data_IF_703715646592
#
_entry.id   IF_703715646592
#
_cell.length_a   1.000
_cell.length_b   1.000
_cell.length_c   1.000
_cell.angle_alpha   90.00
_cell.angle_beta   90.00
_cell.angle_gamma   90.00
#
_symmetry.space_group_name_H-M   'P 1'
#
loop_
_entity.id
_entity.type
_entity.pdbx_description
1 polymer ?
#
# COMPACT_ATOMS: atom_id res chain seq x y z
N UNK A 1 -10.12 -22.53 -4.76
CA UNK A 1 -10.40 -20.81 -4.33
C UNK A 1 -9.44 -20.94 -3.16
N UNK A 2 -8.59 -20.08 -3.05
CA UNK A 2 -7.84 -19.92 -1.78
C UNK A 2 -8.51 -19.29 -1.14
N UNK A 3 -8.74 -19.43 0.31
CA UNK A 3 -9.39 -18.74 1.48
C UNK A 3 -8.45 -17.24 1.69
N UNK A 4 -9.04 -16.21 1.94
CA UNK A 4 -8.71 -15.22 2.60
C UNK A 4 -8.71 -15.58 4.10
N UNK A 5 -7.40 -16.25 4.17
CA UNK A 5 -7.36 -16.47 5.70
C UNK A 5 -7.45 -15.34 6.93
N UNK A 6 -8.38 -15.26 7.61
CA UNK A 6 -8.29 -14.11 7.97
C UNK A 6 -7.14 -13.81 8.98
N UNK A 7 -5.75 -13.42 8.28
CA UNK A 7 -4.79 -12.43 9.49
C UNK A 7 -4.93 -11.53 10.33
N UNK A 8 -6.33 -11.39 10.57
CA UNK A 8 -6.53 -10.76 12.04
C UNK A 8 -6.80 -9.13 11.48
N UNK A 9 -5.94 -8.65 10.51
CA UNK A 9 -5.74 -7.47 10.50
C UNK A 9 -7.24 -7.04 10.06
N UNK A 10 -7.99 -5.50 10.55
CA UNK A 10 -8.92 -4.82 10.12
C UNK A 10 -8.45 -3.41 10.12
N UNK A 11 -9.30 -3.24 9.03
CA UNK A 11 -8.28 -1.89 8.38
C UNK A 11 -9.50 -0.71 8.49
N UNK A 12 -9.70 0.78 8.64
CA UNK A 12 -10.39 1.71 8.23
C UNK A 12 -9.99 2.17 6.87
N UNK A 13 -10.54 2.51 5.51
CA UNK A 13 -9.99 3.13 4.95
C UNK A 13 -10.57 4.38 4.65
N UNK A 14 -10.13 5.70 4.66
CA UNK A 14 -11.12 7.04 4.22
C UNK A 14 -10.83 7.04 3.05
N UNK A 15 -12.03 7.80 2.46
CA UNK A 15 -12.12 8.42 1.23
C UNK A 15 -12.57 9.68 0.91
N UNK A 16 -12.50 10.40 -0.17
CA UNK A 16 -13.07 11.41 0.01
C UNK A 16 -15.00 11.81 0.21
N UNK A 17 -15.23 10.44 0.21
CA UNK A 17 -16.85 10.37 0.09
C UNK A 17 -17.31 9.58 1.02
N UNK A 18 -16.47 8.43 1.46
CA UNK A 18 -16.80 7.34 2.26
C UNK A 18 -15.90 6.95 3.36
N UNK A 19 -16.35 6.27 4.52
CA UNK A 19 -15.68 5.36 4.96
C UNK A 19 -15.89 3.79 5.21
N UNK A 20 -14.50 3.01 4.70
CA UNK A 20 -14.80 1.21 4.30
C UNK A 20 -13.88 1.03 5.38
N UNK A 21 -14.76 -0.23 5.61
CA UNK A 21 -14.47 -1.01 7.24
C UNK A 21 -14.38 -2.15 5.87
N UNK A 22 -12.72 -3.18 6.14
CA UNK A 22 -12.09 -4.01 5.80
C UNK A 22 -11.67 -4.89 6.87
N UNK A 23 -11.61 -6.20 6.62
CA UNK A 23 -11.14 -7.49 7.44
C UNK A 23 -10.44 -7.93 6.32
N UNK A 24 -8.91 -8.52 6.95
CA UNK A 24 -8.14 -9.58 6.09
C UNK A 24 -7.51 -8.85 5.37
N UNK A 25 -7.35 -7.73 5.55
CA UNK A 25 -6.44 -6.17 4.47
C UNK A 25 -5.32 -6.83 4.28
N UNK A 26 -5.31 -6.74 2.66
CA UNK A 26 -3.39 -7.05 2.19
C UNK A 26 -3.16 -6.02 0.58
N UNK A 27 -2.26 -6.17 0.25
CA UNK A 27 -2.08 -5.20 -0.55
C UNK A 27 -1.49 -6.47 -1.86
N UNK A 28 -2.38 -6.58 -3.23
CA UNK A 28 -2.03 -7.74 -3.92
C UNK A 28 -1.50 -7.58 -5.14
N UNK A 29 -0.22 -7.79 -5.21
CA UNK A 29 0.89 -6.88 -6.38
C UNK A 29 0.19 -8.46 -7.95
N UNK A 30 0.37 -7.88 -9.15
CA UNK A 30 0.53 -8.89 -10.06
C UNK A 30 1.16 -9.78 -10.22
N UNK A 31 2.20 -10.30 -9.59
CA UNK A 31 2.97 -10.83 -9.56
C UNK A 31 3.95 -11.51 -8.29
N UNK A 32 3.23 -10.98 -6.91
CA UNK A 32 3.02 -11.26 -5.65
C UNK A 32 1.84 -11.64 -4.79
N UNK A 33 1.45 -12.98 -4.19
CA UNK A 33 0.29 -12.95 -3.60
C UNK A 33 0.41 -12.73 -2.26
N UNK A 34 -0.75 -12.60 -1.38
CA UNK A 34 -0.64 -12.28 -0.34
C UNK A 34 0.47 -11.46 0.74
N UNK A 35 1.10 -10.40 -0.18
CA UNK A 35 1.85 -9.27 0.39
C UNK A 35 1.17 -8.64 1.93
N UNK A 36 1.58 -8.68 2.88
CA UNK A 36 0.92 -8.29 4.04
C UNK A 36 2.10 -7.45 4.66
N UNK A 37 2.62 -6.77 3.50
CA UNK A 37 3.56 -5.27 3.90
C UNK A 37 3.65 -4.24 3.03
N UNK A 38 3.52 -3.42 3.22
CA UNK A 38 3.92 -1.91 2.50
C UNK A 38 5.53 -2.15 2.30
N UNK A 39 5.34 -1.78 0.60
CA UNK A 39 6.42 -1.98 -0.24
C UNK A 39 6.93 -0.53 -0.55
N UNK A 40 7.96 0.09 -0.93
CA UNK A 40 8.30 1.07 -1.24
C UNK A 40 9.75 1.52 -0.89
N UNK A 41 10.70 2.57 -1.32
CA UNK A 41 11.22 3.24 -1.20
C UNK A 41 11.18 4.87 -0.33
N UNK A 42 12.54 5.02 0.51
CA UNK A 42 13.12 6.26 0.68
C UNK A 42 13.24 7.24 -0.48
N UNK A 43 12.76 8.09 -0.86
CA UNK A 43 13.05 9.20 -1.49
C UNK A 43 14.46 9.78 -1.87
N UNK A 44 15.43 9.86 -0.91
CA UNK A 44 16.75 9.63 -0.78
C UNK A 44 17.64 8.83 -1.26
N UNK A 45 16.67 7.14 -1.50
CA UNK A 45 17.59 6.22 -1.65
C UNK A 45 16.90 4.90 -2.74
N UNK A 46 16.51 5.23 -3.78
CA UNK A 46 16.06 4.49 -4.97
C UNK A 46 16.25 3.35 -5.10
N UNK A 47 17.60 2.91 -5.04
CA UNK A 47 18.04 1.50 -5.13
C UNK A 47 17.60 0.44 -4.12
N UNK A 48 17.02 1.31 -3.35
CA UNK A 48 17.24 0.11 -1.99
C UNK A 48 15.10 -0.02 -1.62
N UNK A 49 14.93 -1.22 -2.25
CA UNK A 49 13.38 -1.64 -1.45
C UNK A 49 13.38 -1.65 -0.03
N UNK A 50 11.93 -0.76 0.75
CA UNK A 50 11.94 -1.07 1.84
C UNK A 50 10.65 -1.56 2.41
N UNK A 51 10.50 -2.60 3.37
CA UNK A 51 9.14 -2.96 3.41
C UNK A 51 8.71 -2.77 4.91
N UNK A 52 7.37 -2.77 4.91
CA UNK A 52 7.08 -2.77 6.14
C UNK A 52 6.04 -3.18 6.62
N UNK A 53 5.83 -4.20 7.33
CA UNK A 53 4.74 -4.96 8.16
C UNK A 53 3.67 -4.20 8.55
N UNK A 54 2.37 -4.58 7.78
CA UNK A 54 0.95 -3.81 8.01
C UNK A 54 0.68 -3.99 9.55
N UNK A 55 1.17 -5.54 9.86
CA UNK A 55 0.77 -5.40 11.37
C UNK A 55 1.85 -4.42 12.69
N UNK A 56 2.75 -3.37 11.84
CA UNK A 56 3.66 -2.66 12.74
C UNK A 56 3.01 -1.24 12.38
N UNK A 57 2.34 -1.34 11.29
CA UNK A 57 1.62 0.61 10.33
C UNK A 57 0.67 0.74 11.89
N UNK A 58 0.32 1.69 12.37
CA UNK A 58 -0.39 2.57 12.72
C UNK A 58 -1.62 3.22 11.74
N UNK A 59 -0.75 3.26 10.67
CA UNK A 59 -1.93 4.77 9.60
C UNK A 59 -0.62 4.68 8.54
N UNK A 60 -1.35 4.94 7.26
CA UNK A 60 -0.65 5.18 6.11
C UNK A 60 -1.59 6.29 5.20
N UNK A 61 -0.65 7.38 4.86
CA UNK A 61 -1.43 8.50 4.07
C UNK A 61 -0.88 8.60 2.55
N UNK A 62 -1.85 8.66 1.72
CA UNK A 62 -1.85 8.76 0.09
C UNK A 62 -1.84 10.23 -0.21
N UNK A 63 -0.68 10.63 -0.45
CA UNK A 63 -0.33 11.97 -1.03
C UNK A 63 -0.41 12.57 -1.58
N UNK A 64 -0.45 11.62 -2.76
CA UNK A 64 -0.56 11.79 -4.18
C UNK A 64 0.35 10.79 -5.00
N UNK A 65 0.13 10.96 -6.25
CA UNK A 65 1.11 9.94 -7.24
C UNK A 65 2.58 10.47 -7.15
N UNK A 66 3.26 9.75 -7.42
CA UNK A 66 5.32 10.50 -7.97
C UNK A 66 5.07 11.24 -9.01
N UNK A 67 5.83 12.02 -8.75
CA UNK A 67 6.25 12.71 -10.46
C UNK A 67 6.94 11.80 -11.64
N UNK A 68 6.49 11.93 -12.61
CA UNK A 68 6.64 10.74 -13.99
C UNK A 68 8.24 10.92 -14.39
N UNK A 69 9.08 12.07 -13.97
CA UNK A 69 10.33 12.32 -14.00
C UNK A 69 11.02 11.23 -13.09
N UNK A 70 11.16 10.72 -12.27
CA UNK A 70 11.31 10.03 -11.08
C UNK A 70 12.04 8.82 -11.06
N UNK A 71 11.92 7.85 -11.87
CA UNK A 71 12.61 7.01 -12.19
C UNK A 71 11.17 6.13 -13.14
N UNK A 72 12.61 5.60 -14.08
CA UNK A 72 11.65 4.07 -14.97
C UNK A 72 11.74 2.89 -14.83
N UNK A 73 12.82 2.42 -13.77
CA UNK A 73 13.50 1.31 -13.24
C UNK A 73 13.65 1.03 -11.79
N UNK A 74 13.45 0.05 -10.91
CA UNK A 74 14.45 0.09 -9.50
C UNK A 74 14.78 -0.71 -9.82
N UNK A 75 15.85 -0.72 -8.59
CA UNK A 75 16.63 -1.62 -7.87
C UNK A 75 15.86 -2.62 -6.73
N UNK A 76 15.97 -4.01 -7.11
CA UNK A 76 15.49 -4.75 -5.94
C UNK A 76 16.68 -5.61 -5.72
N UNK A 77 17.54 -5.72 -4.89
CA UNK A 77 18.55 -6.94 -4.77
C UNK A 77 19.64 -6.10 -5.89
N UNK A 78 19.87 -7.13 -7.05
CA UNK A 78 20.59 -7.13 -8.12
C UNK A 78 19.78 -6.82 -9.07
N UNK A 79 18.95 -6.88 -9.01
CA UNK A 79 17.64 -7.11 -10.39
C UNK A 79 17.05 -5.87 -10.73
N UNK A 80 17.13 -5.37 -11.78
CA UNK A 80 16.54 -4.16 -12.66
C UNK A 80 15.38 -4.47 -12.80
N UNK A 81 14.11 -4.00 -12.45
CA UNK A 81 12.48 -4.15 -12.91
C UNK A 81 12.15 -2.72 -13.07
N UNK A 82 11.63 -3.31 -14.60
CA UNK A 82 10.45 -1.99 -15.39
C UNK A 82 9.46 -1.76 -14.47
N UNK A 83 8.90 -0.49 -14.25
CA UNK A 83 8.18 -0.24 -12.94
C UNK A 83 7.32 0.52 -14.10
N UNK A 84 5.72 0.06 -13.87
CA UNK A 84 4.44 0.81 -13.92
C UNK A 84 4.45 2.00 -13.02
N UNK A 85 4.92 3.23 -13.18
CA UNK A 85 4.74 4.44 -12.34
C UNK A 85 3.41 4.90 -11.47
N UNK A 86 2.60 4.59 -12.51
CA UNK A 86 0.91 4.77 -12.15
C UNK A 86 0.48 3.69 -10.96
N UNK A 87 1.38 3.27 -10.31
CA UNK A 87 1.31 1.99 -9.24
C UNK A 87 1.91 2.97 -7.97
N UNK A 88 2.61 4.07 -8.35
CA UNK A 88 3.58 4.26 -7.19
C UNK A 88 2.99 5.68 -6.39
N UNK A 89 3.56 5.79 -5.42
CA UNK A 89 2.42 7.16 -4.27
C UNK A 89 3.07 7.40 -4.06
N UNK A 90 3.70 8.57 -3.34
CA UNK A 90 3.88 9.07 -1.83
C UNK A 90 3.14 9.11 -0.82
N UNK A 91 3.61 8.43 0.18
CA UNK A 91 3.20 8.47 0.83
C UNK A 91 3.90 8.10 2.34
N UNK A 92 2.54 8.64 3.76
CA UNK A 92 3.33 9.24 4.94
C UNK A 92 3.27 8.12 5.87
N UNK A 93 3.64 7.51 6.55
CA UNK A 93 3.50 6.57 7.59
C UNK A 93 3.43 6.64 8.59
N UNK A 94 2.76 6.17 9.88
CA UNK A 94 2.77 6.74 10.90
C UNK A 94 2.79 4.76 11.66
N UNK A 95 4.09 4.42 12.36
CA UNK A 95 4.16 3.21 13.07
C UNK A 95 3.67 3.33 14.26
N UNK A 96 3.76 2.06 15.03
CA UNK A 96 2.32 1.76 16.12
C UNK A 96 3.18 2.84 17.25
N UNK A 97 4.52 2.94 17.23
CA UNK A 97 5.76 3.52 18.14
C UNK A 97 5.81 5.25 18.31
N UNK A 98 4.61 5.52 17.00
CA UNK A 98 4.68 7.19 17.04
C UNK A 98 5.86 7.50 15.32
N UNK A 99 6.61 6.42 15.36
CA UNK A 99 7.55 6.93 14.38
C UNK A 99 6.98 7.57 12.72
N UNK A 100 7.44 8.75 12.72
CA UNK A 100 6.98 9.21 11.04
C UNK A 100 7.84 8.77 10.46
N UNK A 101 7.66 8.72 9.06
CA UNK A 101 8.24 8.38 7.79
C UNK A 101 7.47 8.73 6.40
N UNK A 102 8.21 9.81 5.49
CA UNK A 102 8.23 9.54 4.01
C UNK A 102 8.50 8.52 3.21
N UNK A 103 7.95 7.84 2.45
CA UNK A 103 7.95 6.96 1.39
C UNK A 103 7.47 6.86 0.32
N UNK A 104 8.27 6.60 -1.31
CA UNK A 104 7.02 6.22 -2.11
C UNK A 104 6.39 4.37 -1.87
N UNK A 105 5.53 4.26 -2.14
CA UNK A 105 5.01 3.19 -2.01
C UNK A 105 4.20 2.68 -2.71
N UNK A 106 4.48 1.26 -3.51
CA UNK A 106 4.22 0.47 -4.44
C UNK A 106 2.83 0.13 -4.37
N UNK A 107 1.72 0.49 -4.64
CA UNK A 107 -0.08 -0.23 -4.74
C UNK A 107 -0.86 -0.60 -5.62
N UNK A 108 -0.52 -1.44 -6.14
CA UNK A 108 -1.61 -1.47 -7.30
C UNK A 108 -2.84 -1.94 -7.14
N UNK A 109 -2.82 -2.77 -5.92
CA UNK A 109 -4.57 -3.20 -5.58
C UNK A 109 -4.39 -3.63 -4.08
N UNK A 110 -5.97 -2.70 -3.50
CA UNK A 110 -6.12 -2.92 -1.83
C UNK A 110 -7.14 -4.35 -2.53
N UNK A 111 -7.09 -5.21 -1.37
CA UNK A 111 -7.89 -6.44 -0.83
C UNK A 111 -8.22 -6.78 0.08
N UNK A 112 -9.40 -7.03 0.87
CA UNK A 112 -10.48 -7.59 1.66
C UNK A 112 -11.18 -8.18 2.19
N UNK A 113 -11.76 -8.61 3.03
CA UNK A 113 -13.22 -9.06 3.19
C UNK A 113 -14.08 -7.52 4.05
N UNK A 114 -15.58 -7.11 3.22
CA UNK A 114 -16.18 -6.04 3.04
C UNK A 114 -17.72 -7.05 3.49
N UNK A 115 -18.50 -6.78 4.46
CA UNK A 115 -19.97 -7.30 4.92
C UNK A 115 -19.95 -8.80 4.25
N UNK A 116 -19.29 -9.65 4.63
CA UNK A 116 -19.37 -10.92 4.24
C UNK A 116 -18.89 -11.98 2.71
N UNK A 117 -18.16 -10.20 1.96
CA UNK A 117 -17.90 -10.57 0.51
C UNK A 117 -16.32 -9.70 0.22
N UNK A 118 -15.79 -10.30 -1.06
CA UNK A 118 -14.28 -10.10 -1.68
C UNK A 118 -14.49 -8.68 -1.77
N UNK A 119 -13.78 -7.92 -1.07
CA UNK A 119 -13.51 -6.29 -1.36
C UNK A 119 -12.66 -6.05 -2.42
N UNK A 120 -12.26 -5.27 -3.53
CA UNK A 120 -11.07 -5.09 -4.11
C UNK A 120 -11.19 -3.48 -4.82
N UNK A 121 -10.14 -3.27 -4.76
CA UNK A 121 -9.90 -1.66 -5.56
C UNK A 121 -8.63 -1.76 -6.12
N UNK A 122 -8.44 -1.91 -7.57
CA UNK A 122 -7.19 -0.84 -7.81
C UNK A 122 -6.99 0.28 -7.39
N UNK A 123 -5.75 0.86 -7.55
CA UNK A 123 -5.41 1.97 -7.49
C UNK A 123 -5.21 2.85 -8.53
N UNK A 124 -4.93 2.01 -9.41
CA UNK A 124 -4.12 2.81 -10.95
C UNK A 124 -4.95 3.59 -11.54
N UNK A 125 -4.39 4.78 -11.65
CA UNK A 125 -4.94 6.12 -11.71
C UNK A 125 -6.02 7.32 -10.72
N UNK A 126 -5.52 6.54 -9.25
CA UNK A 126 -6.72 6.96 -8.49
C UNK A 126 -6.05 8.29 -7.77
N UNK A 127 -6.78 9.84 -8.34
CA UNK A 127 -6.29 10.99 -7.26
C UNK A 127 -7.92 11.32 -6.03
N UNK A 128 -8.51 10.63 -6.11
CA UNK A 128 -9.80 10.63 -5.03
C UNK A 128 -10.46 9.75 -4.01
N UNK A 129 -10.01 8.41 -4.71
CA UNK A 129 -10.80 7.45 -3.73
C UNK A 129 -10.20 6.98 -2.78
N UNK A 130 -9.05 7.19 -1.78
CA UNK A 130 -8.28 7.12 -0.73
C UNK A 130 -7.36 7.84 -0.28
N UNK A 131 -7.75 8.16 0.73
CA UNK A 131 -6.72 9.46 1.60
C UNK A 131 -5.56 8.68 2.51
N UNK A 132 -6.71 7.93 3.33
CA UNK A 132 -5.92 7.24 4.45
C UNK A 132 -6.31 6.40 4.84
N UNK A 133 -5.31 5.14 5.17
CA UNK A 133 -6.07 3.99 5.76
C UNK A 133 -5.23 3.92 7.44
N UNK A 134 -6.04 3.31 7.93
CA UNK A 134 -6.04 3.16 9.33
C UNK A 134 -6.01 1.78 9.97
N UNK A 135 -4.53 1.43 10.40
CA UNK A 135 -4.57 0.30 10.72
C UNK A 135 -5.05 -0.33 12.22
N UNK A 136 -6.06 -1.28 12.46
CA UNK A 136 -6.77 -1.40 13.87
C UNK A 136 -6.16 -3.20 13.76
N UNK A 137 -5.78 -3.05 15.16
CA UNK A 137 -5.04 -4.35 16.11
C UNK A 137 -6.04 -5.14 16.52
#
# INVERSE_FOLDING_TARGET
GQSLETTGLQVEIFTSAERILVQGFRIDFPKMRNVMDLIGFVPEQWDRVVRFPLVNLQEFQIRGNIDSGTFDRIYANREQFDVDQSQFYNVSIVAKDGTRSDIVAMLPKFRGIKDGNVWELPMSNNPARIDRVIIRP
#
